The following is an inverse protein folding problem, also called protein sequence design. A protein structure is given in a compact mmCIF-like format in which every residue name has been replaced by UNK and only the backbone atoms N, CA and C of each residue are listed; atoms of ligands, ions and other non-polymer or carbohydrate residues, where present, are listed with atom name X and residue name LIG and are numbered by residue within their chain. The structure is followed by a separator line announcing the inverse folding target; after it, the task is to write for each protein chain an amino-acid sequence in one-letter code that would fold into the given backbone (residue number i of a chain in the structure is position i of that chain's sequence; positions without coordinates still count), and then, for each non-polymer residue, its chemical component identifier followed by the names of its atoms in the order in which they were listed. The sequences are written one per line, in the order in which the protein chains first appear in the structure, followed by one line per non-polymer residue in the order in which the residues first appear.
data_IF_976476454920
#
_entry.id   IF_976476454920
#
_cell.length_a   1.000
_cell.length_b   1.000
_cell.length_c   1.000
_cell.angle_alpha   90.00
_cell.angle_beta   90.00
_cell.angle_gamma   90.00
#
_symmetry.space_group_name_H-M   'P 1'
#
loop_
_entity.id
_entity.type
_entity.pdbx_description
1 polymer ?
#
# COMPACT_ATOMS: atom_id res chain seq x y z
N UNK A 1 14.69 -10.10 -17.89
CA UNK A 1 14.41 -9.24 -17.19
C UNK A 1 13.09 -8.83 -15.98
N UNK A 2 11.78 -9.64 -16.05
CA UNK A 2 10.51 -9.62 -15.27
C UNK A 2 10.52 -10.35 -14.23
N UNK A 3 11.53 -10.81 -13.18
CA UNK A 3 11.53 -11.58 -12.32
C UNK A 3 12.25 -10.93 -11.41
N UNK A 4 12.76 -9.61 -11.43
CA UNK A 4 13.68 -9.07 -10.26
C UNK A 4 12.53 -7.88 -9.93
N UNK A 5 11.89 -7.01 -10.75
CA UNK A 5 10.76 -6.39 -10.77
C UNK A 5 9.63 -6.82 -9.89
N UNK A 6 8.98 -7.89 -10.62
CA UNK A 6 7.98 -8.80 -9.29
C UNK A 6 8.08 -8.97 -7.66
N UNK A 7 9.56 -9.66 -7.56
CA UNK A 7 10.23 -9.79 -6.07
C UNK A 7 10.31 -8.29 -5.63
N UNK A 8 10.50 -7.00 -5.87
CA UNK A 8 10.36 -6.19 -4.88
C UNK A 8 9.02 -5.58 -4.84
N UNK A 9 8.20 -5.65 -6.11
CA UNK A 9 7.10 -5.14 -5.94
C UNK A 9 5.88 -5.92 -4.66
N UNK A 10 5.86 -7.15 -5.14
CA UNK A 10 5.49 -7.86 -4.12
C UNK A 10 5.75 -7.74 -2.88
N UNK A 11 7.11 -7.37 -2.40
CA UNK A 11 7.88 -7.13 -1.22
C UNK A 11 7.20 -6.21 -0.41
N UNK A 12 7.25 -4.75 -1.72
CA UNK A 12 6.41 -3.13 -0.77
C UNK A 12 5.06 -3.60 -0.53
N UNK A 13 4.39 -4.61 -1.59
CA UNK A 13 3.04 -5.25 -1.19
C UNK A 13 3.26 -5.96 0.26
N UNK A 14 3.51 -6.71 0.83
CA UNK A 14 3.49 -7.28 1.24
C UNK A 14 4.02 -6.54 2.87
N UNK A 15 5.14 -5.38 2.60
CA UNK A 15 4.85 -4.45 3.29
C UNK A 15 4.14 -3.57 4.16
N UNK A 16 3.43 -2.88 3.04
CA UNK A 16 1.91 -1.67 2.58
C UNK A 16 1.17 -2.95 3.36
N UNK A 17 0.83 -4.21 3.42
CA UNK A 17 -0.13 -4.88 3.75
C UNK A 17 -0.11 -5.14 5.21
N UNK A 18 1.13 -5.29 5.54
CA UNK A 18 1.33 -5.93 6.97
C UNK A 18 1.18 -4.89 8.09
N UNK A 19 1.71 -3.81 7.53
CA UNK A 19 1.62 -2.60 8.25
C UNK A 19 -0.08 -2.05 8.54
N UNK A 20 -0.77 -1.88 7.56
CA UNK A 20 -2.75 -2.14 7.54
C UNK A 20 -2.96 -2.99 8.47
N UNK A 21 -2.70 -4.10 8.50
CA UNK A 21 -2.71 -5.11 9.15
C UNK A 21 -2.90 -5.09 10.58
N UNK A 22 -1.73 -3.81 10.78
CA UNK A 22 -1.31 -4.00 12.31
C UNK A 22 -0.41 -4.82 12.84
N UNK A 23 0.36 -5.91 12.07
CA UNK A 23 1.28 -6.68 11.87
C UNK A 23 2.79 -6.45 11.80
N UNK A 24 3.04 -5.68 11.11
CA UNK A 24 4.49 -4.87 10.94
C UNK A 24 5.24 -4.28 12.15
N UNK A 25 6.14 -5.02 12.68
CA UNK A 25 6.41 -4.66 14.19
C UNK A 25 7.10 -2.94 13.87
N UNK A 26 7.44 -2.35 14.58
CA UNK A 26 7.55 -0.96 14.75
C UNK A 26 9.14 -0.69 14.53
N UNK A 27 9.54 -1.34 14.74
CA UNK A 27 11.19 -1.29 14.52
C UNK A 27 11.16 -0.88 12.84
N UNK A 28 10.45 -2.03 12.26
CA UNK A 28 10.15 -2.39 10.60
C UNK A 28 9.76 -0.95 9.91
N UNK A 29 8.85 -0.73 10.90
CA UNK A 29 8.72 0.57 10.29
C UNK A 29 9.37 1.76 10.52
N UNK A 30 9.68 2.10 11.46
CA UNK A 30 10.85 3.22 12.21
C UNK A 30 11.91 3.24 10.87
N UNK A 31 13.18 1.97 10.74
CA UNK A 31 13.99 1.70 9.41
C UNK A 31 13.26 1.79 8.34
N UNK A 32 12.14 1.73 7.68
CA UNK A 32 11.18 1.93 6.47
C UNK A 32 11.51 3.43 6.55
N UNK A 33 11.07 4.09 7.37
CA UNK A 33 10.64 5.54 7.29
C UNK A 33 9.51 6.20 6.57
N UNK A 34 9.51 7.34 6.77
CA UNK A 34 8.58 8.25 5.89
C UNK A 34 8.70 7.89 4.42
N UNK A 35 10.18 8.08 4.00
CA UNK A 35 10.15 8.22 2.26
C UNK A 35 9.76 6.91 1.91
N UNK A 36 8.89 5.54 2.47
CA UNK A 36 8.59 4.18 2.04
C UNK A 36 7.38 4.57 1.13
N UNK A 37 7.13 4.22 0.42
CA UNK A 37 5.76 4.34 -0.30
C UNK A 37 4.42 3.76 0.66
N UNK A 38 4.33 4.53 1.69
CA UNK A 38 3.14 3.59 1.89
C UNK A 38 1.74 3.82 1.69
N UNK A 39 1.39 4.91 0.88
CA UNK A 39 -0.23 4.83 0.20
C UNK A 39 0.21 3.62 -0.88
N UNK A 40 -0.88 3.12 -0.79
CA UNK A 40 -1.57 2.10 -1.58
C UNK A 40 -2.09 2.53 -2.96
N UNK A 41 -1.16 2.08 -4.17
CA UNK A 41 -1.78 2.32 -5.56
C UNK A 41 -2.68 1.65 -6.16
N UNK A 42 -2.88 1.68 -7.52
CA UNK A 42 -3.82 1.15 -8.55
C UNK A 42 -2.81 -0.11 -8.98
N UNK A 43 -1.44 0.17 -8.95
CA UNK A 43 -0.08 -0.88 -9.72
C UNK A 43 -0.44 -1.77 -8.29
N UNK A 44 -0.29 -1.52 -7.25
CA UNK A 44 -0.21 -2.12 -5.47
C UNK A 44 -1.45 -3.39 -5.98
N UNK A 45 -2.23 -3.03 -5.88
CA UNK A 45 -3.62 -3.59 -5.88
C UNK A 45 -3.41 -5.00 -7.66
N UNK A 46 -2.57 -4.42 -8.43
CA UNK A 46 -2.97 -5.32 -9.97
C UNK A 46 -1.47 -6.69 -9.28
N UNK A 47 -0.13 -6.31 -8.20
CA UNK A 47 0.52 -6.75 -8.14
C UNK A 47 0.32 -7.73 -6.52
N UNK A 48 -0.88 -7.26 -6.24
CA UNK A 48 -1.14 -8.42 -4.66
C UNK A 48 -2.72 -9.04 -5.23
N UNK A 49 -3.36 -8.48 -6.20
CA UNK A 49 -3.72 -9.76 -6.87
C UNK A 49 -3.08 -11.00 -7.85
N UNK A 50 -1.99 -10.82 -7.72
CA UNK A 50 -0.91 -11.58 -8.42
C UNK A 50 0.00 -12.41 -7.82
N UNK A 51 -0.13 -11.66 -6.83
CA UNK A 51 1.15 -12.68 -5.89
C UNK A 51 1.04 -13.05 -4.48
N UNK A 52 -0.33 -12.14 -3.99
CA UNK A 52 -0.65 -12.22 -2.81
C UNK A 52 -2.09 -13.13 -2.50
N UNK A 53 -2.30 -13.51 -0.96
CA UNK A 53 -3.36 -14.51 -1.45
C UNK A 53 -3.86 -14.01 0.58
N UNK A 54 -5.63 -13.89 0.92
CA UNK A 54 -6.17 -13.96 1.92
C UNK A 54 -5.65 -12.40 2.52
N UNK A 55 -6.14 -12.37 3.64
CA UNK A 55 -5.87 -11.24 4.39
C UNK A 55 -5.22 -10.42 3.87
N UNK A 56 -3.77 -10.12 3.41
CA UNK A 56 -2.78 -9.48 2.93
C UNK A 56 -2.97 -9.04 1.47
N UNK A 57 -4.20 -9.46 0.59
CA UNK A 57 -4.63 -9.16 -0.47
C UNK A 57 -5.92 -7.96 -0.15
N UNK A 58 -6.86 -8.34 0.40
CA UNK A 58 -7.52 -7.67 1.38
C UNK A 58 -7.53 -6.50 1.72
N UNK A 59 -6.47 -6.33 2.48
CA UNK A 59 -5.39 -5.16 3.42
C UNK A 59 -5.16 -4.22 2.22
N UNK A 60 -4.82 -4.47 0.88
CA UNK A 60 -4.30 -3.68 -0.06
C UNK A 60 -5.72 -3.54 -0.94
N UNK A 61 -6.21 -3.84 -1.55
CA UNK A 61 -7.69 -3.77 -1.62
C UNK A 61 -8.50 -2.79 -0.69
N UNK A 62 -8.59 -2.52 0.56
CA UNK A 62 -9.28 -1.70 1.29
C UNK A 62 -8.48 -0.21 1.74
N UNK A 63 -6.81 -0.67 1.96
CA UNK A 63 -6.15 0.47 1.58
C UNK A 63 -5.63 1.19 0.73
N UNK A 64 -6.07 1.07 -0.79
CA UNK A 64 -6.67 1.98 -1.66
C UNK A 64 -7.76 2.30 -1.70
N UNK A 65 -8.81 1.57 -1.54
CA UNK A 65 -9.96 2.41 -1.27
C UNK A 65 -10.23 3.94 0.24
N UNK A 66 -9.43 3.99 0.97
CA UNK A 66 -8.62 4.99 2.28
C UNK A 66 -8.11 5.92 1.25
N UNK A 67 -7.14 5.28 0.61
CA UNK A 67 -6.12 6.53 -0.41
C UNK A 67 -6.94 7.24 -1.31
N UNK A 68 -8.21 6.19 -2.05
CA UNK A 68 -9.13 7.04 -3.05
C UNK A 68 -10.09 8.08 -2.36
N UNK A 69 -10.21 7.54 -1.10
CA UNK A 69 -11.60 8.56 0.03
C UNK A 69 -10.86 10.12 0.74
N UNK A 70 -9.46 9.95 0.45
CA UNK A 70 -8.30 10.50 1.42
C UNK A 70 -7.98 11.76 -0.11
N UNK A 71 -7.73 11.38 -1.27
CA UNK A 71 -7.33 12.12 -2.41
C UNK A 71 -9.00 12.81 -2.24
N UNK A 72 -9.97 12.35 -2.13
CA UNK A 72 -11.08 12.96 -2.70
C UNK A 72 -11.94 14.06 -1.90
N UNK A 73 -11.44 13.82 -0.24
CA UNK A 73 -11.72 15.17 0.47
C UNK A 73 -10.36 15.99 0.23
N UNK A 74 -9.27 15.91 0.23
CA UNK A 74 -8.24 16.81 0.11
C UNK A 74 -8.45 17.40 -1.27
N UNK A 75 -9.34 17.32 -2.28
CA UNK A 75 -9.59 17.63 -3.71
C UNK A 75 -10.52 18.62 -3.57
N UNK A 76 -11.70 18.39 -2.62
CA UNK A 76 -12.70 19.13 -2.35
C UNK A 76 -12.83 19.94 -1.40
N UNK A 77 -11.61 20.15 -0.08
CA UNK A 77 -11.08 21.13 0.51
C UNK A 77 -10.08 22.24 -0.45
N UNK A 78 -9.35 21.91 -1.06
CA UNK A 78 -8.89 22.79 -1.92
C UNK A 78 -9.95 23.51 -3.36
N UNK A 79 -11.05 23.28 -3.45
CA UNK A 79 -11.85 24.10 -4.31
C UNK A 79 -12.71 24.83 -3.44
N UNK A 80 -12.54 24.57 -2.33
CA UNK A 80 -13.30 25.65 -1.31
C UNK A 80 -12.66 26.97 -0.73
N UNK A 81 -10.78 26.95 -1.09
CA UNK A 81 -10.00 28.03 -0.85
C UNK A 81 -9.64 28.96 -1.77
#
# INVERSE_FOLDING_TARGET
MISLINDEATWLCVMKADRILGILPTRQIAYLGDDFPWAVTDEDVGVARTHLLGPRLHAIELGRQLALLSESETAALSDTA
#
